data_IF_737786756978
#
_entry.id   IF_737786756978
#
_cell.length_a   1.000
_cell.length_b   1.000
_cell.length_c   1.000
_cell.angle_alpha   90.00
_cell.angle_beta   90.00
_cell.angle_gamma   90.00
#
_symmetry.space_group_name_H-M   'P 1'
#
loop_
_entity.id
_entity.type
_entity.pdbx_description
1 polymer ?
#
# COMPACT_ATOMS: atom_id res chain seq x y z
N UNK A 1 5.00 6.52 18.16
CA UNK A 1 4.01 5.96 16.91
C UNK A 1 5.24 5.70 15.67
N UNK A 2 4.93 4.66 15.13
CA UNK A 2 5.75 3.90 14.22
C UNK A 2 5.20 3.79 13.00
N UNK A 3 6.05 3.73 11.65
CA UNK A 3 5.29 4.00 10.57
C UNK A 3 5.91 2.68 9.60
N UNK A 4 4.83 1.92 8.97
CA UNK A 4 5.51 1.21 7.79
C UNK A 4 4.81 1.12 6.65
N UNK A 5 5.55 1.64 5.24
CA UNK A 5 5.38 1.54 4.09
C UNK A 5 5.25 0.19 2.92
N UNK A 6 4.00 -0.02 2.81
CA UNK A 6 3.59 -1.25 2.02
C UNK A 6 3.34 -0.50 0.73
N UNK A 7 3.51 -1.52 -0.13
CA UNK A 7 3.50 -1.03 -1.74
C UNK A 7 2.95 -2.66 -2.37
N UNK A 8 2.06 -2.37 -3.15
CA UNK A 8 1.67 -3.87 -4.08
C UNK A 8 1.42 -3.31 -5.71
N UNK A 9 1.39 -4.13 -6.30
CA UNK A 9 1.04 -4.08 -7.79
C UNK A 9 -0.44 -3.45 -8.35
N UNK A 10 -1.21 -4.00 -7.21
CA UNK A 10 -3.25 -3.56 -7.28
C UNK A 10 -3.63 -3.66 -5.87
N UNK A 11 -4.93 -3.32 -6.03
CA UNK A 11 -5.18 -2.80 -5.00
C UNK A 11 -5.62 -3.86 -4.19
N UNK A 12 -6.19 -5.91 -4.39
CA UNK A 12 -6.17 -6.49 -3.63
C UNK A 12 -4.65 -6.99 -2.65
N UNK A 13 -3.90 -7.03 -3.44
CA UNK A 13 -2.16 -7.05 -2.88
C UNK A 13 -1.90 -6.56 -1.95
N UNK A 14 -2.60 -4.91 -2.27
CA UNK A 14 -2.42 -3.87 -0.71
C UNK A 14 -3.53 -4.30 0.55
N UNK A 15 -5.18 -4.90 0.02
CA UNK A 15 -5.61 -5.20 0.96
C UNK A 15 -5.05 -6.44 1.53
N UNK A 16 -4.61 -7.08 1.05
CA UNK A 16 -4.29 -8.39 2.11
C UNK A 16 -2.67 -7.67 2.90
N UNK A 17 -2.38 -7.17 2.71
CA UNK A 17 -1.00 -6.68 3.28
C UNK A 17 -1.04 -5.69 4.46
N UNK A 18 -2.39 -4.83 4.11
CA UNK A 18 -2.79 -4.29 4.97
C UNK A 18 -3.51 -4.67 6.55
N UNK A 19 -4.53 -5.65 6.12
CA UNK A 19 -5.42 -7.22 6.96
C UNK A 19 -4.56 -7.57 7.75
N UNK A 20 -3.16 -8.49 7.12
CA UNK A 20 -1.86 -8.98 7.94
C UNK A 20 -1.55 -8.01 9.09
N UNK A 21 -0.97 -6.73 8.69
CA UNK A 21 -0.91 -5.94 9.47
C UNK A 21 -1.68 -5.64 10.14
N UNK A 22 -2.82 -5.21 9.98
CA UNK A 22 -3.41 -5.08 11.20
C UNK A 22 -3.61 -5.96 12.19
N UNK A 23 -3.55 -6.89 12.06
CA UNK A 23 -3.77 -8.24 12.38
C UNK A 23 -2.50 -8.20 14.00
N UNK A 24 -1.84 -7.78 13.45
CA UNK A 24 -0.23 -8.36 14.56
C UNK A 24 -0.42 -7.01 15.02
N UNK A 25 -0.77 -5.87 14.82
CA UNK A 25 -0.47 -3.95 15.05
C UNK A 25 -1.73 -3.32 15.41
N UNK A 26 -1.56 -2.63 16.32
CA UNK A 26 -2.64 -1.83 16.37
C UNK A 26 -2.39 -0.33 15.10
N UNK A 27 -3.20 -0.41 14.06
CA UNK A 27 -3.14 0.72 13.28
C UNK A 27 -3.90 1.89 13.85
N UNK A 28 -3.69 3.06 13.62
CA UNK A 28 -3.96 4.45 14.50
C UNK A 28 -4.52 5.09 13.37
N UNK A 29 -4.00 5.34 12.23
CA UNK A 29 -4.05 5.23 10.60
C UNK A 29 -3.49 4.77 9.82
N UNK A 30 -4.58 5.52 8.33
CA UNK A 30 -3.70 4.97 7.05
C UNK A 30 -3.45 5.89 5.82
N UNK A 31 -2.35 6.33 5.35
CA UNK A 31 -2.84 7.10 4.07
C UNK A 31 -2.26 6.16 2.82
N UNK A 32 -3.31 5.96 1.89
CA UNK A 32 -3.32 5.34 0.62
C UNK A 32 -3.02 6.15 -0.86
N UNK A 33 -1.45 6.17 -1.88
CA UNK A 33 -1.46 6.50 -2.82
C UNK A 33 -1.64 5.66 -3.77
N UNK A 34 -2.18 6.28 -5.39
CA UNK A 34 -1.82 5.19 -6.12
C UNK A 34 -0.67 5.92 -7.21
N UNK A 35 -0.35 4.95 -8.17
CA UNK A 35 0.93 5.70 -8.90
C UNK A 35 0.86 5.21 -10.36
N UNK A 36 0.37 6.05 -11.02
CA UNK A 36 0.43 4.89 -12.60
C UNK A 36 1.96 5.06 -12.59
N UNK A 37 2.21 3.61 -13.69
CA UNK A 37 3.42 3.91 -14.25
C UNK A 37 2.77 3.74 -15.95
N UNK A 38 3.31 4.46 -16.88
CA UNK A 38 3.50 4.29 -17.84
C UNK A 38 4.73 4.35 -18.90
N UNK A 39 5.02 2.90 -19.44
CA UNK A 39 6.58 2.56 -20.22
C UNK A 39 6.17 3.08 -21.44
N UNK A 40 6.97 3.16 -22.40
CA UNK A 40 7.35 3.79 -23.41
C UNK A 40 7.13 3.01 -24.41
N UNK A 41 6.70 1.59 -24.84
CA UNK A 41 5.65 0.65 -25.57
C UNK A 41 4.40 0.98 -24.81
N UNK A 42 4.11 1.41 -24.36
CA UNK A 42 2.72 2.14 -23.79
C UNK A 42 1.86 0.96 -23.35
N UNK A 43 2.16 0.33 -22.35
CA UNK A 43 1.80 -0.85 -21.33
C UNK A 43 1.68 0.28 -20.38
N UNK A 44 1.22 -0.17 -19.34
CA UNK A 44 0.92 0.79 -18.08
C UNK A 44 0.54 -0.61 -17.02
N UNK A 45 1.56 -0.20 -15.41
CA UNK A 45 1.14 -0.34 -14.53
C UNK A 45 0.24 0.60 -13.31
N UNK A 46 0.18 -0.07 -12.48
CA UNK A 46 0.11 0.56 -10.92
C UNK A 46 0.78 0.03 -10.04
N UNK A 47 0.98 1.32 -9.22
CA UNK A 47 1.40 0.51 -7.84
C UNK A 47 0.35 1.56 -6.84
N UNK A 48 0.18 0.83 -5.86
CA UNK A 48 -0.62 1.18 -4.91
C UNK A 48 0.39 1.13 -3.91
N UNK A 49 0.60 2.37 -3.00
CA UNK A 49 1.20 2.39 -1.70
C UNK A 49 0.28 3.29 -0.54
N UNK A 50 0.94 2.45 1.16
CA UNK A 50 0.09 2.49 2.16
C UNK A 50 1.15 2.99 3.04
N UNK A 51 0.74 4.23 3.60
CA UNK A 51 1.28 4.52 4.66
C UNK A 51 0.88 4.11 5.95
N UNK A 52 1.14 3.34 6.81
CA UNK A 52 0.30 3.03 7.99
C UNK A 52 1.34 3.30 9.54
N UNK A 53 0.29 4.39 10.20
CA UNK A 53 0.84 4.51 11.43
C UNK A 53 0.27 3.88 12.73
N UNK A 54 1.03 3.31 13.09
CA UNK A 54 0.62 2.56 14.24
C UNK A 54 1.58 2.16 15.45
N UNK A 55 1.11 1.47 16.80
CA UNK A 55 1.92 1.66 17.73
C UNK A 55 2.58 0.18 18.03
#
# INVERSE_FOLDING_TARGET
>A
MKIKILHAPNYLGLEEQLNAFNDKYTVKATQTHFKPIVHTDGTGEMECIAVVYYI
#
